data_IF_754436047245
#
_entry.id   IF_754436047245
#
_cell.length_a   1.000
_cell.length_b   1.000
_cell.length_c   1.000
_cell.angle_alpha   90.00
_cell.angle_beta   90.00
_cell.angle_gamma   90.00
#
_symmetry.space_group_name_H-M   'P 1'
#
loop_
_entity.id
_entity.type
_entity.pdbx_description
1 polymer ?
#
# COMPACT_ATOMS: atom_id res chain seq x y z
N UNK A 1 2.65 13.52 -10.63
CA UNK A 1 2.06 12.27 -10.25
C UNK A 1 1.56 11.60 -11.93
N UNK A 2 1.09 10.20 -11.35
CA UNK A 2 0.58 9.77 -12.83
C UNK A 2 1.92 8.61 -12.38
N UNK A 3 0.98 7.39 -13.20
CA UNK A 3 1.82 6.05 -13.42
C UNK A 3 2.59 6.42 -13.84
N UNK A 4 3.68 5.93 -14.27
CA UNK A 4 4.93 5.68 -15.15
C UNK A 4 4.51 5.09 -16.17
N UNK A 5 4.60 4.15 -16.14
CA UNK A 5 4.16 3.09 -17.39
C UNK A 5 3.24 3.66 -18.43
N UNK A 6 2.14 4.86 -18.22
CA UNK A 6 1.68 5.43 -19.01
C UNK A 6 2.20 6.46 -19.77
N UNK A 7 3.65 6.80 -19.27
CA UNK A 7 4.03 8.29 -19.53
C UNK A 7 5.07 7.83 -20.91
N UNK A 8 5.27 8.36 -21.87
CA UNK A 8 6.25 8.55 -22.93
C UNK A 8 7.32 9.05 -22.64
N UNK A 9 7.72 9.97 -21.52
CA UNK A 9 9.06 10.06 -21.04
C UNK A 9 9.51 8.58 -20.23
N UNK A 10 8.94 8.02 -19.78
CA UNK A 10 9.72 6.94 -19.10
C UNK A 10 10.58 6.01 -20.38
N UNK A 11 9.21 5.68 -21.22
CA UNK A 11 9.79 4.75 -22.39
C UNK A 11 11.14 5.34 -23.17
N UNK A 12 11.12 6.65 -23.06
CA UNK A 12 12.49 7.31 -23.87
C UNK A 12 13.40 7.66 -23.16
N UNK A 13 13.47 7.37 -21.75
CA UNK A 13 14.25 6.89 -20.62
C UNK A 13 15.19 5.60 -21.09
N UNK A 14 14.15 4.90 -20.77
CA UNK A 14 14.66 3.36 -20.96
C UNK A 14 15.07 3.30 -21.89
N UNK A 15 14.96 3.82 -23.41
CA UNK A 15 15.51 3.54 -24.58
C UNK A 15 16.74 4.04 -24.22
N UNK A 16 16.80 5.05 -23.70
CA UNK A 16 18.27 6.13 -23.71
C UNK A 16 19.01 5.51 -23.11
N UNK A 17 18.90 4.48 -21.66
CA UNK A 17 19.18 3.50 -20.84
C UNK A 17 20.53 2.66 -21.80
N UNK A 18 19.52 1.86 -22.91
CA UNK A 18 19.87 0.96 -23.34
C UNK A 18 20.92 1.05 -24.57
N UNK A 19 20.56 2.17 -25.07
CA UNK A 19 21.66 3.06 -25.74
C UNK A 19 22.97 3.03 -24.95
N UNK A 20 23.27 3.51 -24.05
CA UNK A 20 24.32 3.95 -23.23
C UNK A 20 25.48 2.45 -23.17
N UNK A 21 25.22 1.30 -22.72
CA UNK A 21 25.70 -0.03 -22.91
C UNK A 21 26.08 0.03 -21.59
N UNK A 22 27.75 0.11 -22.21
CA UNK A 22 29.14 0.22 -21.00
C UNK A 22 29.19 1.47 -20.12
N UNK A 23 28.63 2.20 -21.22
CA UNK A 23 29.02 3.74 -20.41
C UNK A 23 28.35 4.09 -19.16
N UNK A 24 27.34 3.52 -19.34
CA UNK A 24 26.37 3.38 -17.99
C UNK A 24 27.53 3.34 -16.51
N UNK A 25 27.19 4.70 -15.51
CA UNK A 25 27.65 4.20 -14.27
C UNK A 25 27.08 2.83 -13.89
N UNK A 26 27.99 1.70 -13.16
CA UNK A 26 27.78 0.83 -12.76
C UNK A 26 26.78 0.56 -11.81
N UNK A 27 27.01 1.55 -10.85
CA UNK A 27 26.70 1.94 -9.23
C UNK A 27 25.17 2.73 -9.18
N UNK A 28 24.64 3.06 -10.51
CA UNK A 28 23.78 4.02 -11.05
C UNK A 28 22.65 3.15 -10.27
N UNK A 29 21.92 3.73 -9.57
CA UNK A 29 20.27 2.63 -8.92
C UNK A 29 19.23 3.15 -9.65
N UNK A 30 18.67 2.77 -10.38
CA UNK A 30 17.00 3.19 -11.45
C UNK A 30 16.20 2.72 -10.19
N UNK A 31 14.97 3.97 -10.17
CA UNK A 31 13.95 3.69 -9.42
C UNK A 31 12.73 3.63 -9.76
N UNK A 32 11.82 3.27 -9.71
CA UNK A 32 10.38 3.16 -10.24
C UNK A 32 9.09 3.15 -9.17
N UNK A 33 8.44 4.35 -9.24
CA UNK A 33 7.19 3.93 -8.52
C UNK A 33 5.90 3.65 -9.45
N UNK A 34 5.17 2.40 -9.28
CA UNK A 34 4.37 2.06 -9.96
C UNK A 34 2.96 1.44 -9.30
N UNK A 35 1.65 1.63 -9.53
CA UNK A 35 0.48 1.12 -9.09
C UNK A 35 0.13 -0.71 -9.51
N UNK A 36 1.18 -0.93 -10.46
CA UNK A 36 1.77 -2.54 -11.44
C UNK A 36 0.10 -2.55 -11.99
N UNK A 37 -0.85 -1.23 -11.94
CA UNK A 37 -2.36 -1.73 -12.68
C UNK A 37 -2.08 -0.97 -14.51
N UNK A 38 -0.91 -1.56 -14.67
CA UNK A 38 -0.86 -1.35 -16.08
C UNK A 38 -1.20 -2.74 -17.05
N UNK A 39 -1.67 -2.29 -17.89
CA UNK A 39 -2.37 -4.06 -19.12
C UNK A 39 -1.01 -5.28 -18.98
N UNK A 40 -1.25 -6.34 -19.11
CA UNK A 40 0.04 -7.16 -19.53
C UNK A 40 1.21 -6.96 -20.57
N UNK A 41 0.55 -6.39 -21.00
CA UNK A 41 1.47 -6.14 -22.49
C UNK A 41 2.50 -4.91 -22.57
N UNK A 42 2.05 -4.01 -21.66
CA UNK A 42 2.87 -2.53 -21.14
C UNK A 42 3.93 -3.40 -20.17
N UNK A 43 2.93 -4.43 -19.16
CA UNK A 43 4.28 -5.19 -18.12
C UNK A 43 5.43 -5.84 -18.89
N UNK A 44 4.69 -6.54 -20.11
CA UNK A 44 5.62 -7.31 -20.37
C UNK A 44 6.71 -6.74 -21.04
N UNK A 45 7.13 -5.19 -21.76
CA UNK A 45 7.57 -4.36 -22.69
C UNK A 45 8.33 -3.96 -21.24
N UNK A 46 7.94 -3.51 -20.55
CA UNK A 46 8.21 -3.02 -19.15
C UNK A 46 9.88 -3.94 -18.50
N UNK A 47 9.29 -4.70 -18.49
CA UNK A 47 10.11 -6.30 -17.92
C UNK A 47 11.43 -6.47 -18.79
N UNK A 48 10.94 -6.55 -19.80
CA UNK A 48 11.98 -6.95 -21.34
C UNK A 48 12.83 -5.39 -21.38
N UNK A 49 12.63 -4.43 -21.14
CA UNK A 49 13.44 -3.23 -20.98
C UNK A 49 14.35 -3.00 -20.02
N UNK A 50 13.93 -3.35 -18.45
CA UNK A 50 14.34 -3.35 -17.29
C UNK A 50 15.29 -5.06 -17.04
N UNK A 51 14.92 -6.05 -17.38
CA UNK A 51 15.68 -7.06 -17.79
C UNK A 51 17.20 -7.21 -17.62
N UNK A 52 17.98 -6.33 -18.16
CA UNK A 52 19.01 -6.05 -18.38
C UNK A 52 19.69 -5.11 -17.36
N UNK A 53 19.22 -4.37 -16.81
CA UNK A 53 19.72 -3.00 -15.53
C UNK A 53 19.50 -3.96 -14.07
N UNK A 54 20.79 -4.43 -13.74
CA UNK A 54 20.89 -5.02 -12.29
C UNK A 54 20.32 -4.36 -11.24
N UNK A 55 20.82 -2.95 -11.06
CA UNK A 55 20.40 -1.68 -10.10
C UNK A 55 18.79 -1.34 -10.29
N UNK A 56 18.02 -2.03 -10.64
CA UNK A 56 16.62 -1.71 -10.64
C UNK A 56 15.95 -1.81 -9.54
N UNK A 57 14.80 -0.69 -8.99
CA UNK A 57 14.15 -1.09 -7.80
C UNK A 57 12.88 -0.64 -8.11
N UNK A 58 11.67 -1.54 -7.74
CA UNK A 58 10.72 -1.17 -8.04
C UNK A 58 9.55 -0.95 -6.70
N UNK A 59 8.89 0.15 -6.52
CA UNK A 59 8.21 0.55 -5.46
C UNK A 59 7.05 0.74 -6.28
N UNK A 60 5.95 0.18 -5.19
CA UNK A 60 4.59 -0.22 -5.50
C UNK A 60 3.62 0.23 -4.38
N UNK A 61 2.08 0.45 -4.72
CA UNK A 61 1.32 0.93 -3.50
C UNK A 61 0.13 0.10 -3.65
N UNK A 62 -0.16 -0.42 -2.20
CA UNK A 62 -1.35 -1.07 -1.94
C UNK A 62 -1.27 -1.07 -0.12
N UNK A 63 -2.51 -0.47 0.09
CA UNK A 63 -2.80 -0.82 1.36
C UNK A 63 -3.87 -1.35 2.08
N UNK A 64 -4.59 -2.43 1.53
CA UNK A 64 -5.02 -2.99 1.75
C UNK A 64 -5.49 -4.11 0.51
N UNK A 65 -6.46 -5.36 0.81
CA UNK A 65 -6.81 -6.67 0.05
C UNK A 65 -7.99 -6.35 -0.54
N UNK A 66 -7.90 -7.18 -2.10
CA UNK A 66 -9.53 -7.27 -2.41
C UNK A 66 -10.60 -6.05 -2.99
N UNK A 67 -11.76 -5.94 -2.82
CA UNK A 67 -12.34 -4.47 -3.11
C UNK A 67 -12.10 -3.77 -2.10
N UNK A 68 -11.69 -3.87 -0.96
CA UNK A 68 -11.29 -2.65 -0.47
C UNK A 68 -10.23 -2.10 -0.47
N UNK A 69 -8.70 -2.76 -0.91
CA UNK A 69 -7.95 -1.98 -1.86
C UNK A 69 -8.24 -1.11 -3.30
N UNK A 70 -9.38 -1.79 -3.81
CA UNK A 70 -10.29 -1.04 -4.66
C UNK A 70 -10.80 0.03 -4.34
N UNK A 71 -11.35 -0.16 -3.26
CA UNK A 71 -12.46 1.07 -2.85
C UNK A 71 -11.24 2.26 -2.64
N UNK A 72 -10.63 1.81 -1.81
CA UNK A 72 -9.38 3.08 -1.27
C UNK A 72 -8.55 3.35 -2.73
N UNK A 73 -8.35 2.84 -3.42
CA UNK A 73 -7.22 3.09 -4.56
C UNK A 73 -8.61 3.24 -6.23
N UNK A 74 -8.97 4.31 -6.33
CA UNK A 74 -9.84 4.50 -7.55
C UNK A 74 -8.68 3.83 -8.66
N UNK A 75 -9.33 3.27 -9.66
CA UNK A 75 -8.32 2.75 -10.73
C UNK A 75 -7.42 1.41 -10.82
N UNK A 76 -7.31 0.84 -9.58
CA UNK A 76 -6.72 -0.33 -9.21
C UNK A 76 -7.37 -1.44 -9.41
N UNK A 77 -7.42 -2.71 -9.99
CA UNK A 77 -7.67 -4.15 -9.96
C UNK A 77 -7.24 -4.98 -9.34
N UNK A 78 -6.87 -5.35 -8.17
CA UNK A 78 -6.16 -6.08 -7.13
C UNK A 78 -5.90 -6.99 -7.69
N UNK A 79 -6.36 -8.14 -8.25
CA UNK A 79 -6.07 -9.39 -8.91
C UNK A 79 -5.11 -8.69 -10.23
N UNK A 80 -4.91 -7.91 -10.55
CA UNK A 80 -3.98 -7.52 -11.86
C UNK A 80 -2.60 -6.89 -11.34
N UNK A 81 -3.03 -6.44 -9.62
CA UNK A 81 -1.90 -5.80 -9.04
C UNK A 81 -0.88 -7.07 -8.16
N UNK A 82 -1.81 -8.03 -7.66
CA UNK A 82 -1.13 -9.06 -7.55
C UNK A 82 -0.22 -9.77 -8.38
N UNK A 83 -0.88 -10.28 -9.23
CA UNK A 83 -0.58 -10.74 -10.65
C UNK A 83 0.84 -9.94 -11.08
N UNK A 84 0.96 -9.18 -11.38
CA UNK A 84 1.99 -8.42 -11.77
C UNK A 84 3.16 -7.96 -10.67
N UNK A 85 2.70 -8.07 -9.60
CA UNK A 85 3.92 -8.04 -8.24
C UNK A 85 4.44 -9.40 -8.76
N UNK A 86 3.95 -10.84 -8.81
CA UNK A 86 4.30 -11.91 -8.76
C UNK A 86 4.84 -12.13 -10.37
N UNK A 87 4.72 -11.96 -11.10
CA UNK A 87 5.60 -11.60 -12.03
C UNK A 87 6.95 -10.80 -12.15
N UNK A 88 6.85 -9.67 -11.95
CA UNK A 88 8.31 -8.61 -11.46
C UNK A 88 8.99 -9.67 -11.02
N UNK A 89 8.59 -10.71 -9.34
CA UNK A 89 9.15 -11.14 -8.56
C UNK A 89 9.73 -12.37 -9.31
N UNK A 90 8.98 -13.06 -10.07
CA UNK A 90 9.57 -14.34 -10.70
C UNK A 90 10.32 -14.51 -11.53
N UNK A 91 10.18 -13.11 -12.24
CA UNK A 91 10.90 -13.29 -13.47
C UNK A 91 12.39 -12.39 -13.27
N UNK A 92 12.78 -11.68 -11.92
CA UNK A 92 14.19 -11.50 -10.78
C UNK A 92 14.26 -10.34 -11.57
N UNK A 93 12.94 -8.98 -12.17
CA UNK A 93 13.01 -7.48 -12.66
C UNK A 93 13.85 -7.04 -11.99
N UNK A 94 13.41 -6.31 -11.20
CA UNK A 94 14.20 -5.85 -10.45
C UNK A 94 15.41 -6.14 -9.28
N UNK A 95 15.85 -5.89 -8.59
CA UNK A 95 16.51 -6.53 -7.34
C UNK A 95 15.88 -6.41 -6.21
N UNK A 96 14.88 -5.21 -5.97
CA UNK A 96 14.15 -5.22 -4.80
C UNK A 96 12.87 -4.46 -5.55
N UNK A 97 11.78 -5.23 -4.21
CA UNK A 97 10.44 -4.41 -4.59
C UNK A 97 9.55 -3.87 -3.48
N UNK A 98 9.51 -2.67 -3.02
CA UNK A 98 8.60 -2.22 -1.98
C UNK A 98 7.36 -1.22 -1.87
N UNK A 99 6.85 -2.52 -1.30
CA UNK A 99 5.09 -1.84 -1.43
C UNK A 99 5.19 -0.88 -0.26
N UNK A 100 4.45 0.50 -0.68
CA UNK A 100 4.13 1.47 0.09
C UNK A 100 2.93 1.99 0.40
N UNK A 101 2.73 1.47 1.83
CA UNK A 101 1.39 1.90 2.20
C UNK A 101 1.15 2.89 3.27
N UNK A 102 0.02 3.62 2.29
CA UNK A 102 -0.25 5.07 3.04
C UNK A 102 -1.48 4.59 4.03
N UNK A 103 -1.52 4.45 4.89
CA UNK A 103 -2.52 4.04 5.97
C UNK A 103 -3.56 5.10 7.00
N UNK A 104 -4.62 5.03 6.12
CA UNK A 104 -5.92 5.86 6.78
C UNK A 104 -7.12 4.88 7.45
N UNK A 105 -7.54 5.18 7.71
CA UNK A 105 -8.94 4.58 8.11
C UNK A 105 -9.26 3.04 7.93
N UNK A 106 -9.65 3.28 5.88
CA UNK A 106 -10.11 2.17 6.01
C UNK A 106 -9.30 0.68 5.78
N UNK A 107 -7.98 1.14 5.74
CA UNK A 107 -6.80 0.33 5.24
C UNK A 107 -6.84 -0.82 6.39
N UNK A 108 -7.53 -0.23 7.64
CA UNK A 108 -7.20 -1.32 8.94
C UNK A 108 -7.65 -2.48 8.98
N UNK A 109 -8.87 -2.60 8.10
CA UNK A 109 -9.68 -3.75 8.50
C UNK A 109 -8.98 -4.53 7.59
N UNK A 110 -8.03 -4.44 6.57
CA UNK A 110 -7.89 -5.91 6.13
C UNK A 110 -6.39 -5.38 6.05
N UNK A 111 -5.72 -4.86 6.24
CA UNK A 111 -4.15 -4.44 6.78
C UNK A 111 -3.61 -6.02 6.90
N UNK A 112 -3.47 -6.36 7.86
CA UNK A 112 -3.20 -7.89 8.64
C UNK A 112 -3.24 -8.61 7.41
N UNK A 113 -4.00 -8.78 6.85
CA UNK A 113 -3.97 -9.66 5.35
C UNK A 113 -3.02 -9.14 4.44
N UNK A 114 -2.94 -7.88 4.07
CA UNK A 114 -2.26 -7.68 2.84
C UNK A 114 -0.67 -7.90 3.97
N UNK A 115 -0.45 -7.38 5.01
CA UNK A 115 0.41 -8.08 5.49
C UNK A 115 1.52 -8.97 5.52
N UNK A 116 0.70 -10.33 6.44
CA UNK A 116 0.59 -11.86 5.67
C UNK A 116 1.17 -12.33 4.18
N UNK A 117 -0.07 -11.51 3.40
CA UNK A 117 0.62 -11.43 2.31
C UNK A 117 2.32 -11.02 1.84
N UNK A 118 2.50 -10.12 2.38
CA UNK A 118 4.08 -9.25 1.94
C UNK A 118 4.98 -10.51 2.62
N UNK A 119 4.05 -11.10 3.68
CA UNK A 119 5.39 -12.04 4.56
C UNK A 119 5.38 -13.35 3.36
N UNK A 120 4.15 -13.70 2.59
CA UNK A 120 3.97 -14.83 1.80
C UNK A 120 5.36 -14.23 0.95
N UNK A 121 5.39 -13.21 -0.05
CA UNK A 121 6.09 -12.83 -1.21
C UNK A 121 7.70 -12.99 -0.62
N UNK A 122 7.83 -12.17 0.66
CA UNK A 122 8.79 -12.18 1.56
C UNK A 122 9.60 -13.98 1.25
N UNK A 123 9.04 -14.50 2.03
CA UNK A 123 9.16 -16.29 2.00
C UNK A 123 9.10 -16.50 0.39
N UNK A 124 8.47 -16.48 -0.60
CA UNK A 124 9.04 -17.18 -1.64
C UNK A 124 9.51 -16.71 -2.42
N UNK A 125 10.30 -15.52 -2.16
CA UNK A 125 11.41 -14.53 -3.04
C UNK A 125 12.86 -14.93 -2.09
N UNK A 126 12.95 -15.39 -1.29
CA UNK A 126 14.33 -15.79 -0.22
C UNK A 126 15.29 -16.74 -1.03
N UNK A 127 14.36 -17.70 -2.10
CA UNK A 127 15.79 -18.44 -2.38
C UNK A 127 16.59 -18.25 -3.88
N UNK A 128 15.54 -17.20 -4.84
CA UNK A 128 16.57 -17.12 -5.81
C UNK A 128 15.34 -15.38 -6.28
N UNK A 129 14.54 -15.14 -5.65
CA UNK A 129 13.77 -13.56 -6.16
C UNK A 129 14.88 -12.35 -5.97
N UNK A 130 13.73 -11.33 -6.39
CA UNK A 130 14.22 -9.72 -5.49
C UNK A 130 14.13 -9.80 -4.14
N UNK A 131 14.67 -8.90 -3.47
CA UNK A 131 13.98 -8.29 -1.58
C UNK A 131 12.74 -7.90 -1.90
N UNK A 132 12.06 -8.30 -0.98
CA UNK A 132 10.31 -7.63 -0.61
C UNK A 132 10.24 -7.29 0.47
N UNK A 133 9.84 -5.67 0.29
CA UNK A 133 9.98 -5.22 1.94
C UNK A 133 8.62 -4.36 1.23
N UNK A 134 8.02 -3.88 2.62
CA UNK A 134 6.58 -3.05 3.11
C UNK A 134 7.72 -1.91 3.83
N UNK A 135 6.35 -0.80 3.83
CA UNK A 135 6.65 0.89 4.45
C UNK A 135 5.21 1.18 5.10
N UNK A 136 5.13 1.09 6.66
CA UNK A 136 3.72 2.00 6.77
C UNK A 136 4.32 3.55 6.66
N UNK A 137 3.48 4.61 6.40
CA UNK A 137 3.37 5.79 6.38
C UNK A 137 1.67 6.05 6.64
N UNK A 138 1.63 7.18 8.00
CA UNK A 138 0.47 7.24 8.42
C UNK A 138 0.16 8.11 7.97
N UNK A 139 -1.23 8.36 7.57
CA UNK A 139 -1.83 9.45 6.63
C UNK A 139 -2.59 10.54 7.77
N UNK A 140 -1.83 11.40 8.21
CA UNK A 140 -2.86 12.26 9.13
C UNK A 140 -3.48 13.64 8.79
N UNK A 141 -3.28 13.57 7.72
CA UNK A 141 -3.86 14.95 6.88
C UNK A 141 -4.51 14.27 5.27
N UNK A 142 -5.62 14.48 5.04
CA UNK A 142 -6.76 15.01 5.96
C UNK A 142 -7.46 14.14 7.37
N UNK A 143 -7.52 15.17 8.59
CA UNK A 143 -7.75 14.49 9.51
C UNK A 143 -9.06 13.98 9.76
N UNK A 144 -9.96 13.91 9.17
CA UNK A 144 -11.05 12.57 8.84
C UNK A 144 -10.52 11.81 8.03
N UNK A 145 -9.65 11.18 7.48
CA UNK A 145 -9.66 9.82 6.63
C UNK A 145 -7.88 9.70 7.47
N UNK A 146 -7.89 10.04 8.64
CA UNK A 146 -6.88 9.30 10.04
C UNK A 146 -7.28 8.53 10.11
N UNK A 147 -6.39 7.12 10.72
CA UNK A 147 -7.10 5.96 11.32
C UNK A 147 -7.58 6.47 12.90
N UNK A 148 -7.48 7.70 13.03
CA UNK A 148 -7.79 8.54 14.56
C UNK A 148 -9.41 8.72 14.77
N UNK A 149 -9.80 8.97 13.37
CA UNK A 149 -11.00 9.36 13.12
C UNK A 149 -12.50 7.76 13.80
N UNK A 150 -11.26 6.81 14.04
CA UNK A 150 -12.21 5.64 14.54
C UNK A 150 -12.56 5.44 15.77
N UNK A 151 -13.44 5.09 16.07
CA UNK A 151 -14.10 4.91 17.80
C UNK A 151 -13.06 3.82 18.34
N UNK A 152 -12.97 4.54 19.53
CA UNK A 152 -12.16 3.70 20.76
C UNK A 152 -12.43 2.25 20.60
N UNK A 153 -13.22 1.45 20.23
CA UNK A 153 -13.29 0.02 20.25
C UNK A 153 -12.75 -0.63 18.95
N UNK A 154 -12.88 0.25 17.93
CA UNK A 154 -12.40 0.11 16.51
C UNK A 154 -10.97 -0.03 16.46
N UNK A 155 -10.80 1.06 16.71
CA UNK A 155 -9.22 1.26 16.76
C UNK A 155 -8.14 0.23 17.89
N UNK A 156 -9.04 -0.24 19.62
CA UNK A 156 -8.37 -1.15 19.78
C UNK A 156 -8.44 -2.74 19.49
N UNK A 157 -9.51 -2.83 18.29
CA UNK A 157 -9.98 -4.08 17.87
C UNK A 157 -8.65 -4.11 16.76
N UNK A 158 -8.46 -3.32 15.70
CA UNK A 158 -7.43 -3.21 15.15
C UNK A 158 -6.09 -3.33 15.36
N UNK A 159 -5.63 -2.49 16.15
CA UNK A 159 -4.39 -2.51 16.93
C UNK A 159 -4.58 -3.98 17.99
N UNK A 160 -5.26 -4.39 18.18
CA UNK A 160 -5.32 -6.15 18.73
C UNK A 160 -4.44 -6.88 17.49
N UNK A 161 -5.03 -6.70 16.39
CA UNK A 161 -4.73 -7.57 15.26
C UNK A 161 -3.28 -7.34 14.68
N UNK A 162 -2.90 -6.15 14.59
CA UNK A 162 -1.66 -5.56 14.37
C UNK A 162 -0.54 -6.30 15.42
N UNK A 163 -1.18 -6.33 16.38
CA UNK A 163 -0.21 -6.81 17.74
C UNK A 163 0.07 -8.62 17.58
N UNK A 164 -0.84 -9.16 17.32
CA UNK A 164 -0.97 -10.70 16.64
C UNK A 164 0.00 -10.45 15.42
N UNK A 165 -0.47 -10.05 14.60
CA UNK A 165 0.29 -10.11 13.29
C UNK A 165 1.86 -10.13 13.67
N UNK A 166 2.29 -9.14 14.02
CA UNK A 166 3.71 -8.67 15.03
C UNK A 166 4.25 -9.92 15.67
N UNK A 167 3.40 -10.44 16.63
CA UNK A 167 4.04 -11.13 17.62
C UNK A 167 4.45 -12.75 15.98
N UNK A 168 2.93 -12.64 15.83
CA UNK A 168 3.56 -14.12 15.08
C UNK A 168 4.70 -13.88 13.83
N UNK A 169 5.17 -12.47 13.62
CA UNK A 169 5.60 -12.54 12.00
C UNK A 169 6.97 -12.07 12.35
N UNK A 170 7.38 -11.70 13.52
CA UNK A 170 8.53 -10.57 13.81
C UNK A 170 9.73 -11.24 13.27
N UNK A 171 9.94 -12.65 13.42
CA UNK A 171 11.24 -12.98 12.83
C UNK A 171 11.71 -13.26 11.23
N UNK A 172 10.54 -12.83 10.49
CA UNK A 172 10.42 -12.59 8.64
C UNK A 172 10.34 -10.96 8.51
N UNK A 173 10.66 -10.52 9.55
CA UNK A 173 10.35 -8.68 9.31
C UNK A 173 11.44 -8.46 9.45
N UNK A 174 12.15 -7.14 8.46
CA UNK A 174 13.02 -6.37 8.72
C UNK A 174 13.08 -5.31 9.94
N UNK A 175 14.11 -5.38 10.58
CA UNK A 175 14.11 -4.36 11.72
C UNK A 175 13.09 -2.75 11.73
N UNK A 176 13.44 -2.29 10.52
CA UNK A 176 12.42 -1.05 9.97
C UNK A 176 10.97 -1.51 9.67
N UNK A 177 10.32 -2.67 9.11
CA UNK A 177 9.23 -3.18 9.32
C UNK A 177 8.58 -3.55 10.56
N UNK A 178 9.41 -3.70 11.39
CA UNK A 178 8.97 -4.32 12.65
C UNK A 178 8.58 -2.86 13.70
N UNK A 179 9.70 -1.49 13.57
CA UNK A 179 9.17 -0.17 14.31
C UNK A 179 8.60 0.74 13.50
N UNK A 180 7.64 0.17 12.30
CA UNK A 180 6.83 0.98 11.15
C UNK A 180 5.45 0.17 11.73
N UNK A 181 5.51 -0.86 12.25
CA UNK A 181 4.12 -1.79 12.34
C UNK A 181 4.42 -1.27 14.17
N UNK A 182 5.01 -1.04 14.76
CA UNK A 182 5.10 -0.80 16.52
C UNK A 182 4.50 0.70 16.13
N UNK A 183 5.24 1.55 15.41
CA UNK A 183 4.56 3.10 15.25
C UNK A 183 2.87 3.13 15.38
N UNK A 184 2.69 2.51 14.38
CA UNK A 184 0.80 2.45 14.29
C UNK A 184 0.45 1.84 15.18
N UNK A 185 0.76 0.38 15.44
CA UNK A 185 0.00 0.43 16.65
C UNK A 185 0.19 1.51 18.04
N UNK A 186 1.29 1.97 18.14
CA UNK A 186 1.27 3.51 19.27
C UNK A 186 0.65 4.23 18.24
N UNK A 187 0.31 5.08 17.52
CA UNK A 187 -0.36 5.37 16.96
C UNK A 187 -1.94 5.74 17.05
N UNK A 188 -2.60 3.89 17.26
CA UNK A 188 -3.42 3.82 17.45
C UNK A 188 -4.15 3.85 18.91
N UNK A 189 -3.02 4.41 19.65
CA UNK A 189 -3.41 4.44 21.34
C UNK A 189 -3.49 6.20 21.28
N UNK A 190 -2.98 7.04 20.66
CA UNK A 190 -3.04 8.48 21.09
C UNK A 190 -3.74 9.66 20.96
N UNK A 191 -4.93 8.98 21.07
CA UNK A 191 -6.26 9.78 21.24
C UNK A 191 -6.28 9.88 22.45
N UNK A 192 -6.71 8.80 23.77
CA UNK A 192 -6.59 9.06 24.74
C UNK A 192 -5.75 10.62 25.99
N UNK A 193 -5.01 11.19 24.67
CA UNK A 193 -4.49 12.71 25.21
C UNK A 193 -5.91 13.96 24.43
N UNK A 194 -5.91 14.60 25.29
CA UNK A 194 -7.31 16.12 25.14
C UNK A 194 -7.02 16.64 24.31
N UNK A 195 -6.02 16.83 23.13
CA UNK A 195 -6.49 17.51 22.12
C UNK A 195 -6.87 17.92 21.16
N UNK A 196 -8.11 16.61 20.87
CA UNK A 196 -9.40 16.59 20.12
C UNK A 196 -10.58 16.62 21.37
N UNK A 197 -10.98 17.72 21.70
CA UNK A 197 -12.46 17.59 21.82
C UNK A 197 -13.29 16.53 21.83
N UNK A 198 -14.37 16.05 22.64
CA UNK A 198 -15.65 15.34 22.19
C UNK A 198 -16.43 15.91 20.86
N UNK A 199 -16.44 17.01 20.78
CA UNK A 199 -17.07 17.76 19.20
C UNK A 199 -16.18 18.03 18.33
N UNK A 200 -14.91 17.88 18.92
CA UNK A 200 -14.18 17.86 17.03
C UNK A 200 -14.18 16.67 16.82
N UNK A 201 -13.70 15.33 17.45
CA UNK A 201 -14.11 14.07 17.18
C UNK A 201 -14.91 13.54 16.47
N UNK A 202 -16.74 14.52 17.03
CA UNK A 202 -17.39 14.16 16.09
C UNK A 202 -17.66 14.76 15.02
N UNK A 203 -17.01 15.77 14.88
CA UNK A 203 -16.91 16.46 13.49
C UNK A 203 -16.66 15.65 12.40
N UNK A 204 -15.21 15.36 12.56
CA UNK A 204 -14.11 14.38 11.76
C UNK A 204 -14.98 13.69 11.06
N UNK A 205 -15.84 12.43 12.48
CA UNK A 205 -16.62 11.27 11.89
C UNK A 205 -17.44 11.75 11.04
N UNK A 206 -18.40 12.94 10.91
CA UNK A 206 -19.67 13.41 10.30
C UNK A 206 -18.86 13.61 8.71
N UNK A 207 -17.38 14.06 9.01
CA UNK A 207 -17.03 14.38 7.60
C UNK A 207 -16.06 13.26 7.37
N UNK A 208 -16.11 12.82 7.84
CA UNK A 208 -15.41 10.93 7.23
C UNK A 208 -17.21 10.83 6.31
N UNK A 209 -18.25 10.48 6.95
CA UNK A 209 -19.41 9.60 6.63
C UNK A 209 -20.04 10.80 5.25
N UNK A 210 -19.73 11.76 5.23
CA UNK A 210 -20.08 13.27 4.62
C UNK A 210 -18.92 12.54 3.04
N UNK A 211 -18.06 12.53 2.94
CA UNK A 211 -17.06 12.43 2.27
C UNK A 211 -17.22 10.83 1.60
N UNK A 212 -17.51 9.50 2.25
CA UNK A 212 -17.60 8.45 1.64
C UNK A 212 -18.69 8.25 1.34
N UNK A 213 -20.09 8.98 1.91
CA UNK A 213 -21.28 9.16 1.13
C UNK A 213 -21.56 9.60 0.37
N UNK A 214 -20.47 10.77 -0.72
CA UNK A 214 -20.37 11.25 -1.14
C UNK A 214 -19.31 10.68 -2.55
N UNK A 215 -18.68 10.20 -2.48
CA UNK A 215 -17.77 8.72 -3.18
C UNK A 215 -18.24 7.65 -3.50
N UNK A 216 -19.10 7.14 -2.60
CA UNK A 216 -20.12 5.92 -3.11
C UNK A 216 -21.05 6.69 -4.14
N UNK A 217 -21.60 7.53 -4.09
CA UNK A 217 -22.62 8.15 -4.74
C UNK A 217 -22.00 8.51 -6.97
N UNK A 218 -20.82 8.81 -6.53
CA UNK A 218 -19.77 9.27 -7.63
C UNK A 218 -19.67 7.92 -8.37
N UNK A 219 -18.75 6.83 -7.89
CA UNK A 219 -18.37 5.57 -8.09
C UNK A 219 -19.14 4.64 -8.64
N UNK A 220 -20.42 4.97 -7.73
CA UNK A 220 -20.90 3.80 -7.73
C UNK A 220 -21.04 2.43 -6.60
N UNK A 221 -20.53 3.06 -5.91
CA UNK A 221 -19.51 1.93 -4.92
C UNK A 221 -20.38 1.60 -3.53
N UNK A 222 -20.15 0.83 -2.71
CA UNK A 222 -21.24 0.81 -1.10
C UNK A 222 -19.82 0.38 -0.25
N UNK A 223 -20.09 1.64 0.48
CA UNK A 223 -19.08 1.67 1.89
C UNK A 223 -19.04 0.46 2.83
N UNK A 224 -20.21 0.06 3.14
CA UNK A 224 -20.48 -0.47 4.57
C UNK A 224 -20.57 -2.16 3.91
N UNK A 225 -20.93 -2.44 2.58
CA UNK A 225 -20.67 -3.58 1.95
C UNK A 225 -19.27 -4.02 1.82
N UNK A 226 -18.45 -3.16 0.90
CA UNK A 226 -16.67 -2.91 1.41
C UNK A 226 -16.08 -3.59 2.52
N UNK A 227 -16.51 -2.60 3.71
CA UNK A 227 -16.15 -2.44 4.73
C UNK A 227 -17.08 -2.80 6.23
N UNK A 228 -17.31 -4.18 6.09
CA UNK A 228 -18.67 -4.38 7.39
C UNK A 228 -17.59 -4.49 8.36
N UNK A 229 -16.77 -4.44 8.81
CA UNK A 229 -16.90 -4.05 10.55
C UNK A 229 -16.81 -2.56 10.95
N UNK A 230 -16.18 -1.68 9.43
CA UNK A 230 -16.27 0.07 9.91
C UNK A 230 -17.52 0.04 9.66
N UNK A 231 -17.95 -0.63 8.95
CA UNK A 231 -19.46 -0.52 8.07
C UNK A 231 -20.86 -0.20 9.08
N UNK A 232 -20.77 -0.90 9.88
CA UNK A 232 -21.46 -1.23 11.14
C UNK A 232 -21.27 0.42 11.79
N UNK A 233 -20.04 0.48 12.27
CA UNK A 233 -20.04 2.14 12.71
C UNK A 233 -20.33 3.03 12.17
N UNK A 234 -19.64 3.14 10.67
CA UNK A 234 -20.41 3.99 9.65
C UNK A 234 -21.90 4.38 9.83
N UNK A 235 -22.90 3.47 9.68
CA UNK A 235 -24.13 3.55 9.32
C UNK A 235 -25.12 4.28 10.54
N UNK A 236 -24.04 4.15 12.01
CA UNK A 236 -24.44 4.51 13.31
C UNK A 236 -24.31 6.56 13.43
N UNK A 237 -23.50 6.75 12.62
CA UNK A 237 -22.73 8.64 12.55
C UNK A 237 -24.29 9.20 11.92
#
# INVERSE_FOLDING_TARGET
GGEPMMSPNLWRLLDWIETQGDKMNPNMTLAINSNLGAKQSIIDRFKTKLKKFDNFELYTSCEATFEQAEYIRDGIVYGDWHSNFLHMMVDKVPRAIHNMCTINALCLESLPELLEKMIWFKSASKVYGPEVNFTLNILRFPSFQSPLVLPDDLRNKFKGDLVKFLNSNEKHLEHMEVNQTQRLIDYLDVVKTPHAGAAEQSKLQKDFKAFYSQYDKRSGRDFAKTFPIIGEWYNGI
#
